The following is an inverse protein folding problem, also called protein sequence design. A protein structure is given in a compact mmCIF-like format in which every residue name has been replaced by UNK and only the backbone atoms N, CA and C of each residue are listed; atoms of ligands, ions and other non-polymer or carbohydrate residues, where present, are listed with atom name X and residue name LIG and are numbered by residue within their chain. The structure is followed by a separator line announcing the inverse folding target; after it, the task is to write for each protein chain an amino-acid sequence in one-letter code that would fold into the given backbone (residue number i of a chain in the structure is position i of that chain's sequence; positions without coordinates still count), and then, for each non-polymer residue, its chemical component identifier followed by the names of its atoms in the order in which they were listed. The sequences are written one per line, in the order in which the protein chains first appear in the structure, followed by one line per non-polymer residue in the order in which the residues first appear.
data_IF_933137608261
#
_entry.id   IF_933137608261
#
_cell.length_a   1.000
_cell.length_b   1.000
_cell.length_c   1.000
_cell.angle_alpha   90.00
_cell.angle_beta   90.00
_cell.angle_gamma   90.00
#
_symmetry.space_group_name_H-M   'P 1'
#
loop_
_entity.id
_entity.type
_entity.pdbx_description
1 polymer ?
#
# COMPACT_ATOMS: atom_id res chain seq x y z
N UNK A 1 -15.42 -27.88 6.51
CA UNK A 1 -15.58 -27.07 5.69
C UNK A 1 -14.70 -25.19 6.50
N UNK A 2 -13.34 -25.72 6.86
CA UNK A 2 -12.81 -24.91 7.68
C UNK A 2 -12.82 -23.46 7.17
N UNK A 3 -13.31 -22.15 7.71
CA UNK A 3 -13.32 -20.90 7.00
C UNK A 3 -12.03 -20.28 7.84
N UNK A 4 -10.60 -20.31 6.95
CA UNK A 4 -9.52 -20.05 7.35
C UNK A 4 -9.37 -18.60 7.90
N UNK A 5 -9.30 -17.81 9.01
CA UNK A 5 -9.66 -16.81 9.54
C UNK A 5 -8.39 -16.46 8.56
N UNK A 6 -8.60 -15.20 7.62
CA UNK A 6 -7.24 -14.59 6.57
C UNK A 6 -6.66 -13.56 7.84
N UNK A 7 -5.26 -13.73 7.77
CA UNK A 7 -4.64 -13.13 8.73
C UNK A 7 -4.70 -11.42 8.41
N UNK A 8 -4.74 -10.79 9.40
CA UNK A 8 -4.42 -9.02 9.17
C UNK A 8 -3.92 -8.64 8.30
N UNK A 9 -2.90 -8.78 8.07
CA UNK A 9 -2.23 -8.92 6.64
C UNK A 9 -2.78 -8.99 5.44
N UNK A 10 -2.97 -10.31 5.80
CA UNK A 10 -4.29 -10.37 4.16
C UNK A 10 -4.91 -9.42 3.57
N UNK A 11 -5.98 -9.26 4.59
CA UNK A 11 -6.77 -8.02 4.70
C UNK A 11 -6.38 -6.88 3.88
N UNK A 12 -5.19 -6.46 4.61
CA UNK A 12 -4.29 -5.15 4.01
C UNK A 12 -3.79 -4.93 2.80
N UNK A 13 -3.29 -6.43 2.01
CA UNK A 13 -2.76 -6.51 0.75
C UNK A 13 -3.53 -6.41 -0.40
N UNK A 14 -4.79 -7.13 0.62
CA UNK A 14 -6.73 -7.29 -0.50
C UNK A 14 -6.68 -6.00 -0.87
N UNK A 15 -6.83 -5.17 0.22
CA UNK A 15 -7.63 -3.87 0.76
C UNK A 15 -6.45 -2.81 -0.68
N UNK A 16 -5.19 -3.03 -0.65
CA UNK A 16 -4.40 -2.22 -1.61
C UNK A 16 -4.34 -2.55 -3.21
N UNK A 17 -4.18 -3.72 -3.22
CA UNK A 17 -4.81 -4.72 -4.56
C UNK A 17 -6.29 -4.28 -5.08
N UNK A 18 -7.48 -3.87 -4.16
CA UNK A 18 -8.78 -3.04 -4.88
C UNK A 18 -8.45 -1.64 -5.23
N UNK A 19 -7.84 -0.73 -4.39
CA UNK A 19 -7.48 0.59 -4.43
C UNK A 19 -6.09 0.69 -5.53
N UNK A 20 -5.58 -0.25 -6.00
CA UNK A 20 -4.34 -0.34 -7.42
C UNK A 20 -5.61 -0.38 -8.10
N UNK A 21 -5.94 -1.77 -8.50
CA UNK A 21 -7.15 -1.71 -9.42
C UNK A 21 -8.35 -0.74 -9.77
N UNK A 22 -8.73 -0.23 -8.68
CA UNK A 22 -9.87 1.33 -8.89
C UNK A 22 -8.81 2.39 -9.87
N UNK A 23 -7.99 2.44 -8.88
CA UNK A 23 -6.50 3.68 -9.36
C UNK A 23 -6.81 3.13 -11.39
N UNK A 24 -6.26 2.24 -11.84
CA UNK A 24 -6.15 2.20 -12.89
C UNK A 24 -7.28 2.33 -14.00
N UNK A 25 -8.41 1.71 -13.69
CA UNK A 25 -9.31 1.35 -14.40
C UNK A 25 -10.28 3.32 -14.16
N UNK A 26 -9.63 3.87 -13.18
CA UNK A 26 -10.69 5.34 -13.19
C UNK A 26 -9.74 6.16 -14.13
N UNK A 27 -8.14 5.68 -14.27
CA UNK A 27 -7.04 6.29 -15.29
C UNK A 27 -7.55 5.91 -16.73
N UNK A 28 -7.97 4.42 -17.16
CA UNK A 28 -8.52 4.23 -18.00
C UNK A 28 -9.71 5.25 -18.77
N UNK A 29 -10.71 4.78 -17.58
CA UNK A 29 -11.77 5.87 -18.12
C UNK A 29 -11.65 7.09 -18.38
N UNK A 30 -10.97 7.92 -17.34
CA UNK A 30 -10.74 9.05 -17.85
C UNK A 30 -9.64 9.58 -18.86
N UNK A 31 -9.39 8.48 -19.47
CA UNK A 31 -8.07 8.83 -20.87
C UNK A 31 -9.26 8.55 -21.83
N UNK A 32 -10.18 7.09 -21.73
CA UNK A 32 -11.20 6.99 -23.08
C UNK A 32 -11.60 8.28 -22.98
N UNK A 33 -12.61 8.60 -22.22
CA UNK A 33 -13.34 9.92 -22.11
C UNK A 33 -12.79 11.27 -22.57
N UNK A 34 -11.54 11.49 -22.21
CA UNK A 34 -10.91 12.74 -22.53
C UNK A 34 -10.31 12.74 -23.60
N UNK A 35 -9.97 11.58 -24.55
CA UNK A 35 -10.19 11.24 -26.23
C UNK A 35 -11.50 11.28 -26.98
N UNK A 36 -12.49 10.95 -26.10
CA UNK A 36 -13.90 10.74 -26.87
C UNK A 36 -14.54 12.21 -26.76
N UNK A 37 -14.62 13.00 -25.75
CA UNK A 37 -14.97 14.26 -25.60
C UNK A 37 -14.11 15.15 -26.69
N UNK A 38 -14.57 15.30 -27.53
CA UNK A 38 -13.81 16.44 -28.81
C UNK A 38 -13.74 17.23 -28.00
N UNK A 39 -13.32 17.85 -26.96
CA UNK A 39 -12.72 18.62 -26.03
C UNK A 39 -11.28 19.21 -26.80
N UNK A 40 -10.46 18.31 -27.37
CA UNK A 40 -9.20 17.80 -27.44
C UNK A 40 -8.59 18.61 -28.61
N UNK A 41 -9.37 19.40 -29.78
CA UNK A 41 -8.89 19.94 -30.89
C UNK A 41 -8.42 21.39 -30.50
N UNK A 42 -8.59 22.10 -28.88
CA UNK A 42 -8.35 22.94 -28.76
C UNK A 42 -7.28 23.35 -27.49
N UNK A 43 -7.02 22.25 -27.17
CA UNK A 43 -6.22 22.52 -25.64
C UNK A 43 -5.06 21.36 -25.49
N UNK A 44 -5.12 20.44 -26.77
CA UNK A 44 -3.78 19.59 -26.40
C UNK A 44 -3.47 19.41 -27.67
N UNK A 45 -2.24 19.50 -28.26
CA UNK A 45 -1.94 19.02 -29.62
C UNK A 45 -1.08 17.57 -29.23
N UNK A 46 -2.02 16.42 -29.51
CA UNK A 46 -1.03 15.32 -29.35
C UNK A 46 -0.11 14.76 -30.70
N UNK A 47 0.62 14.20 -30.61
CA UNK A 47 1.51 13.79 -31.68
C UNK A 47 1.18 12.75 -32.69
N UNK A 48 -0.36 11.65 -32.53
CA UNK A 48 -0.96 11.25 -32.95
C UNK A 48 -1.55 10.26 -32.15
N UNK A 49 -3.34 11.45 -32.49
CA UNK A 49 -4.23 10.99 -32.17
C UNK A 49 -4.73 9.10 -31.83
N UNK A 50 -4.25 8.87 -33.22
CA UNK A 50 -5.40 7.36 -33.71
C UNK A 50 -4.07 6.14 -32.66
N UNK A 51 -2.89 6.60 -32.75
CA UNK A 51 -2.29 5.93 -31.82
C UNK A 51 -2.50 6.31 -29.86
N UNK A 52 -2.82 7.04 -29.53
CA UNK A 52 -3.41 7.35 -28.39
C UNK A 52 -5.11 6.90 -27.85
N UNK A 53 -5.66 7.38 -29.08
CA UNK A 53 -7.19 6.37 -29.30
C UNK A 53 -7.03 4.96 -28.65
N UNK A 54 -6.73 4.36 -29.46
CA UNK A 54 -6.08 2.96 -29.42
C UNK A 54 -5.80 2.48 -28.66
N UNK A 55 -4.59 2.86 -28.06
CA UNK A 55 -3.63 2.95 -26.79
C UNK A 55 -4.18 2.93 -25.79
N UNK A 56 -5.03 3.70 -25.51
CA UNK A 56 -6.34 4.41 -24.47
C UNK A 56 -7.77 3.34 -24.14
N UNK A 57 -8.38 2.71 -25.24
CA UNK A 57 -9.10 2.09 -25.53
C UNK A 57 -8.08 0.25 -24.93
N UNK A 58 -6.87 -0.26 -25.46
CA UNK A 58 -6.23 -1.29 -25.44
C UNK A 58 -6.22 -1.13 -23.89
N UNK A 59 -5.65 -0.08 -23.31
CA UNK A 59 -4.75 0.21 -21.59
C UNK A 59 -6.84 -0.25 -20.80
N UNK A 60 -8.01 0.51 -21.38
CA UNK A 60 -9.17 0.37 -20.36
C UNK A 60 -9.31 -1.33 -20.54
N UNK A 61 -9.30 -1.95 -21.56
CA UNK A 61 -9.68 -3.23 -22.04
C UNK A 61 -8.65 -4.25 -21.01
N UNK A 62 -7.44 -3.91 -21.20
CA UNK A 62 -6.79 -5.07 -20.72
C UNK A 62 -6.43 -5.11 -19.24
N UNK A 63 -6.79 -3.69 -18.48
CA UNK A 63 -6.88 -3.86 -17.01
C UNK A 63 -8.46 -3.92 -16.70
N UNK A 64 -9.40 -4.19 -17.13
CA UNK A 64 -11.26 -4.81 -16.76
C UNK A 64 -10.27 -6.38 -17.04
N UNK A 65 -9.62 -6.75 -18.01
CA UNK A 65 -9.63 -8.17 -18.23
C UNK A 65 -8.33 -8.79 -17.27
N UNK A 66 -7.32 -8.21 -16.56
CA UNK A 66 -6.34 -8.02 -15.88
C UNK A 66 -7.28 -8.25 -14.15
N UNK A 67 -8.25 -7.26 -13.52
CA UNK A 67 -9.59 -7.35 -12.64
C UNK A 67 -9.45 -8.33 -12.61
N UNK A 68 -10.61 -9.19 -14.07
CA UNK A 68 -11.29 -10.50 -13.94
C UNK A 68 -10.46 -11.37 -13.36
N UNK A 69 -9.82 -11.79 -14.28
CA UNK A 69 -8.62 -12.59 -13.70
C UNK A 69 -7.61 -13.20 -12.86
N UNK A 70 -7.38 -11.64 -12.36
CA UNK A 70 -6.31 -11.51 -11.47
C UNK A 70 -6.63 -11.23 -10.34
N UNK A 71 -8.34 -11.25 -9.60
CA UNK A 71 -8.54 -10.87 -8.64
C UNK A 71 -8.49 -11.71 -7.00
N UNK A 72 -7.79 -12.92 -7.04
CA UNK A 72 -7.58 -13.65 -6.14
C UNK A 72 -5.76 -14.03 -6.45
N UNK A 73 -5.32 -13.41 -6.87
CA UNK A 73 -3.67 -13.09 -7.03
C UNK A 73 -2.69 -12.52 -6.26
N UNK A 74 -2.41 -13.81 -4.90
CA UNK A 74 -1.50 -14.10 -4.36
C UNK A 74 0.07 -13.71 -4.32
N UNK A 75 0.18 -13.95 -5.83
CA UNK A 75 2.23 -14.30 -6.49
C UNK A 75 2.72 -13.41 -6.37
N UNK A 76 4.00 -12.99 -5.55
CA UNK A 76 4.47 -11.93 -5.66
C UNK A 76 5.11 -11.49 -7.39
N UNK A 77 5.03 -12.94 -8.45
CA UNK A 77 5.39 -12.52 -10.08
C UNK A 77 4.10 -12.27 -10.38
N UNK A 78 2.70 -12.09 -10.19
CA UNK A 78 1.82 -11.85 -10.66
C UNK A 78 1.95 -10.59 -10.10
N UNK A 79 1.92 -10.20 -9.02
CA UNK A 79 2.03 -8.79 -8.72
C UNK A 79 3.12 -7.77 -9.64
N UNK A 80 4.36 -8.41 -9.87
CA UNK A 80 5.35 -7.94 -10.60
C UNK A 80 4.59 -7.94 -11.95
N UNK A 81 4.03 -8.97 -12.45
CA UNK A 81 3.81 -9.04 -13.58
C UNK A 81 2.53 -8.02 -14.23
N UNK A 82 1.56 -7.22 -13.12
CA UNK A 82 0.70 -6.71 -13.11
C UNK A 82 1.62 -4.98 -13.25
N UNK A 83 2.65 -4.42 -12.50
CA UNK A 83 2.88 -3.23 -12.64
C UNK A 83 3.51 -3.23 -13.48
N UNK A 84 4.49 -4.28 -14.31
CA UNK A 84 5.30 -4.09 -15.26
C UNK A 84 4.39 -3.23 -16.83
N UNK A 85 2.94 -3.87 -16.64
CA UNK A 85 2.70 -4.19 -17.97
C UNK A 85 1.43 -2.88 -17.66
N UNK A 86 1.10 -1.95 -16.20
CA UNK A 86 0.44 -0.87 -16.13
C UNK A 86 1.93 0.26 -16.75
N UNK A 87 2.67 0.11 -16.20
CA UNK A 87 4.43 0.60 -16.50
C UNK A 87 4.23 0.61 -17.95
N UNK A 88 4.58 0.06 -19.12
CA UNK A 88 4.69 -0.65 -20.16
C UNK A 88 3.51 0.22 -20.81
N UNK A 89 2.19 -0.01 -20.97
CA UNK A 89 0.76 0.86 -21.47
C UNK A 89 1.12 2.03 -21.25
N UNK A 90 1.49 2.59 -20.02
CA UNK A 90 1.49 4.11 -19.88
C UNK A 90 2.59 4.93 -20.38
N UNK A 91 3.97 3.92 -20.58
CA UNK A 91 5.29 4.65 -21.53
C UNK A 91 4.72 4.37 -22.66
N UNK A 92 3.79 3.54 -22.89
CA UNK A 92 2.99 3.48 -24.44
C UNK A 92 2.64 4.82 -25.17
N UNK A 93 1.37 4.81 -24.17
CA UNK A 93 0.47 6.34 -24.26
C UNK A 93 1.45 7.12 -24.16
N UNK A 94 2.20 7.45 -23.36
CA UNK A 94 3.26 8.56 -23.24
C UNK A 94 3.72 8.93 -24.44
N UNK A 95 4.42 7.89 -25.34
CA UNK A 95 4.65 8.17 -26.39
C UNK A 95 4.01 8.42 -27.66
N UNK A 96 2.99 8.14 -27.29
CA UNK A 96 1.70 8.70 -28.21
C UNK A 96 1.29 9.38 -28.26
N UNK A 97 1.14 10.40 -26.82
CA UNK A 97 1.18 11.37 -26.62
C UNK A 97 1.65 12.76 -26.78
N UNK A 98 3.06 11.99 -27.60
CA UNK A 98 4.31 12.92 -27.70
C UNK A 98 5.06 13.59 -26.56
N UNK A 99 5.27 12.48 -25.31
CA UNK A 99 6.42 12.29 -24.82
C UNK A 99 6.02 13.67 -23.74
N UNK A 100 6.97 14.04 -22.88
CA UNK A 100 7.19 14.94 -21.92
C UNK A 100 5.75 16.30 -22.18
N UNK A 101 5.83 16.68 -23.12
CA UNK A 101 4.43 18.09 -22.48
C UNK A 101 2.96 17.19 -22.82
N UNK A 102 3.01 16.14 -22.84
CA UNK A 102 2.08 15.55 -22.44
C UNK A 102 1.77 15.00 -20.80
N UNK A 103 0.75 15.22 -20.17
CA UNK A 103 0.73 15.38 -18.66
C UNK A 103 0.41 13.50 -18.25
N UNK A 104 0.39 12.77 -18.95
CA UNK A 104 0.92 11.48 -19.20
C UNK A 104 2.31 11.20 -18.23
N UNK A 105 3.02 11.48 -18.64
CA UNK A 105 4.60 11.38 -17.28
C UNK A 105 4.20 11.23 -16.67
N UNK A 106 3.42 12.24 -15.62
CA UNK A 106 2.64 12.45 -14.36
C UNK A 106 2.05 11.22 -13.71
N UNK A 107 1.36 10.61 -14.48
CA UNK A 107 0.49 9.43 -14.28
C UNK A 107 1.71 7.93 -14.14
N UNK A 108 2.70 7.72 -14.96
CA UNK A 108 3.89 6.79 -14.51
C UNK A 108 4.10 7.14 -12.97
N UNK A 109 4.80 8.28 -12.65
CA UNK A 109 5.41 8.83 -11.00
C UNK A 109 4.11 7.88 -10.14
N UNK A 110 2.74 8.23 -10.63
CA UNK A 110 1.64 7.79 -9.30
C UNK A 110 1.73 6.06 -9.98
N UNK A 111 2.30 5.57 -10.52
CA UNK A 111 1.84 4.15 -11.17
C UNK A 111 3.04 3.48 -10.76
N UNK A 112 4.39 3.58 -10.37
CA UNK A 112 5.54 3.53 -10.05
C UNK A 112 5.61 4.10 -8.56
N UNK A 113 4.96 4.77 -7.72
CA UNK A 113 4.74 4.54 -6.79
C UNK A 113 3.95 3.72 -5.66
N UNK A 114 2.60 3.53 -6.50
CA UNK A 114 1.53 2.23 -6.07
C UNK A 114 2.22 1.17 -6.25
N UNK A 115 3.03 0.67 -7.37
CA UNK A 115 3.26 -0.32 -7.72
C UNK A 115 4.96 -0.72 -6.60
N UNK A 116 4.99 0.58 -5.72
CA UNK A 116 6.17 0.38 -4.85
C UNK A 116 5.81 -0.35 -3.47
N UNK A 117 4.57 0.02 -3.62
CA UNK A 117 4.02 -0.39 -2.51
C UNK A 117 3.40 -1.83 -2.35
N UNK A 118 3.14 -2.31 -3.27
CA UNK A 118 2.34 -3.64 -3.36
C UNK A 118 4.04 -4.81 -3.45
N UNK A 119 5.12 -4.06 -4.21
CA UNK A 119 6.42 -5.05 -4.53
C UNK A 119 7.52 -4.36 -3.85
N UNK A 120 7.52 -5.27 -2.97
CA UNK A 120 9.13 -5.12 -1.83
C UNK A 120 10.33 -5.18 -2.48
N UNK A 121 11.17 -4.04 -1.58
CA UNK A 121 12.62 -4.52 -1.85
C UNK A 121 13.21 -3.71 -3.64
N UNK A 122 14.06 -4.89 -4.17
CA UNK A 122 14.31 -4.74 -5.31
C UNK A 122 13.61 -4.19 -6.73
N UNK A 123 12.73 -5.78 -6.16
CA UNK A 123 11.45 -5.58 -7.04
C UNK A 123 10.90 -4.35 -8.00
N UNK A 124 10.59 -3.14 -6.68
CA UNK A 124 9.92 -2.20 -6.94
C UNK A 124 11.08 -0.98 -7.64
N UNK A 125 12.48 -1.01 -7.41
CA UNK A 125 12.95 -0.23 -8.33
C UNK A 125 13.35 -0.54 -9.45
N UNK A 126 12.82 -1.72 -9.98
CA UNK A 126 12.56 -2.54 -11.33
C UNK A 126 12.09 -1.82 -12.12
N UNK A 127 10.39 -1.77 -11.43
CA UNK A 127 9.41 -1.00 -12.44
C UNK A 127 9.82 0.92 -12.25
N UNK A 128 10.68 0.97 -11.64
CA UNK A 128 10.91 2.37 -11.42
C UNK A 128 12.08 2.61 -12.94
N UNK A 129 13.18 1.49 -12.71
CA UNK A 129 14.31 1.76 -13.88
C UNK A 129 13.13 1.48 -15.26
N UNK A 130 12.22 0.42 -15.49
CA UNK A 130 11.39 0.74 -16.89
C UNK A 130 11.09 1.89 -17.02
N UNK A 131 10.05 2.37 -16.32
CA UNK A 131 9.54 3.58 -16.45
C UNK A 131 10.41 4.60 -16.64
N UNK A 132 11.72 4.86 -16.39
CA UNK A 132 12.73 5.79 -16.42
C UNK A 132 12.86 5.06 -18.02
N UNK A 133 13.51 4.03 -18.16
CA UNK A 133 13.84 3.88 -19.65
C UNK A 133 12.65 4.26 -20.20
N UNK A 134 11.53 3.93 -20.26
CA UNK A 134 10.11 4.24 -21.30
C UNK A 134 10.30 5.70 -21.52
N UNK A 135 10.45 6.34 -20.29
CA UNK A 135 10.24 7.75 -20.55
C UNK A 135 11.59 8.88 -21.31
N UNK A 136 12.81 8.16 -21.20
CA UNK A 136 14.31 9.05 -21.78
C UNK A 136 13.65 8.10 -22.98
N UNK A 137 13.73 6.60 -23.41
CA UNK A 137 13.93 6.01 -24.71
C UNK A 137 12.53 6.88 -25.49
N UNK A 138 11.28 7.12 -25.26
CA UNK A 138 10.44 8.30 -25.71
C UNK A 138 10.58 8.91 -26.20
N UNK A 139 11.12 9.69 -25.37
CA UNK A 139 11.80 11.08 -25.69
C UNK A 139 13.42 11.12 -26.55
N UNK A 140 14.10 9.72 -26.54
CA UNK A 140 15.09 9.43 -27.59
C UNK A 140 14.44 9.53 -29.27
N UNK A 141 13.65 8.54 -29.14
CA UNK A 141 12.85 8.23 -30.36
C UNK A 141 11.76 9.51 -30.76
N UNK A 142 11.18 9.99 -30.42
CA UNK A 142 10.87 11.28 -30.78
C UNK A 142 11.66 12.51 -31.37
N UNK A 143 12.53 12.39 -30.64
CA UNK A 143 13.85 13.62 -31.15
C UNK A 143 14.57 13.34 -32.38
N UNK A 144 14.74 12.03 -32.50
CA UNK A 144 14.95 11.58 -34.05
C UNK A 144 14.30 11.55 -35.24
N UNK A 145 12.56 11.39 -34.65
CA UNK A 145 11.83 11.06 -35.53
C UNK A 145 11.27 12.92 -36.19
N UNK A 146 11.85 13.66 -35.24
CA UNK A 146 11.36 15.17 -35.87
C UNK A 146 12.38 16.31 -35.06
N UNK A 147 13.42 16.66 -36.18
CA UNK A 147 14.45 17.50 -35.91
C UNK A 147 13.86 18.87 -35.68
N UNK A 148 12.80 19.30 -35.77
CA UNK A 148 12.63 20.49 -35.57
C UNK A 148 12.22 20.59 -34.08
N UNK A 149 11.03 19.56 -32.93
CA UNK A 149 11.33 19.02 -31.90
C UNK A 149 12.26 19.70 -30.88
N UNK A 150 11.90 20.66 -29.81
CA UNK A 150 13.18 21.10 -28.88
C UNK A 150 13.53 20.00 -28.17
N UNK A 151 14.27 19.08 -28.32
CA UNK A 151 14.71 17.91 -27.26
C UNK A 151 14.44 18.49 -25.75
N UNK A 152 13.65 17.69 -25.13
CA UNK A 152 13.09 17.75 -24.27
C UNK A 152 13.87 16.52 -22.87
N UNK A 153 14.97 16.28 -23.89
CA UNK A 153 16.01 15.58 -22.64
C UNK A 153 16.05 15.90 -21.07
N UNK A 154 16.41 16.69 -21.04
CA UNK A 154 16.30 17.63 -19.52
C UNK A 154 15.26 17.32 -18.71
N UNK A 155 14.08 17.54 -19.38
CA UNK A 155 12.66 16.99 -18.81
C UNK A 155 12.71 15.77 -18.40
N UNK A 156 12.41 15.08 -19.47
CA UNK A 156 12.93 13.35 -19.52
C UNK A 156 13.67 12.72 -18.14
N UNK A 157 14.89 12.95 -18.37
CA UNK A 157 15.56 12.98 -17.20
C UNK A 157 15.38 13.77 -15.81
N UNK A 158 14.70 14.41 -15.37
CA UNK A 158 14.04 14.76 -14.19
C UNK A 158 12.72 14.08 -14.01
N UNK A 159 11.73 13.92 -14.82
CA UNK A 159 10.55 12.79 -14.74
C UNK A 159 10.95 11.14 -14.38
N UNK A 160 12.18 11.09 -15.07
CA UNK A 160 13.25 9.68 -14.44
C UNK A 160 13.62 9.66 -13.09
N UNK A 161 13.77 10.32 -12.73
CA UNK A 161 14.39 11.15 -11.74
C UNK A 161 13.47 11.34 -10.75
N UNK A 162 12.73 12.03 -10.65
CA UNK A 162 11.23 11.74 -10.00
C UNK A 162 10.29 10.75 -9.68
N UNK A 163 10.58 9.67 -10.79
CA UNK A 163 10.33 7.94 -10.50
C UNK A 163 11.05 7.27 -9.48
N UNK A 164 12.16 7.38 -9.57
CA UNK A 164 12.81 6.99 -8.85
C UNK A 164 12.97 7.71 -7.43
N UNK A 165 12.39 9.05 -7.03
CA UNK A 165 13.00 9.54 -6.05
C UNK A 165 11.62 8.80 -5.34
N UNK A 166 10.01 9.31 -6.35
CA UNK A 166 9.16 8.45 -5.52
C UNK A 166 9.34 7.28 -5.14
N UNK A 167 9.68 6.31 -5.89
CA UNK A 167 10.02 4.69 -5.53
C UNK A 167 11.18 4.68 -4.08
N UNK A 168 11.91 5.33 -4.13
CA UNK A 168 12.78 5.49 -3.10
C UNK A 168 11.94 5.96 -1.86
N UNK A 169 11.37 7.35 -1.78
CA UNK A 169 10.75 7.58 -0.64
C UNK A 169 9.48 6.71 -0.30
N UNK A 170 8.60 5.95 -1.29
CA UNK A 170 7.99 4.75 -0.82
C UNK A 170 8.12 3.80 -0.37
N UNK A 171 9.29 3.02 -0.86
CA UNK A 171 10.33 2.25 0.26
C UNK A 171 10.51 2.55 1.58
N UNK A 172 10.95 3.84 1.87
CA UNK A 172 11.44 4.43 2.92
C UNK A 172 10.35 4.25 3.96
N UNK A 173 9.15 4.85 3.29
CA UNK A 173 7.94 4.80 3.79
C UNK A 173 7.37 3.85 4.81
N UNK A 174 7.42 3.00 3.49
CA UNK A 174 6.48 0.98 3.87
C UNK A 174 7.33 0.61 5.17
N UNK A 175 9.43 0.75 5.01
CA UNK A 175 10.22 0.12 6.04
C UNK A 175 10.01 0.92 7.49
N UNK A 176 9.46 2.17 7.28
CA UNK A 176 9.40 2.60 8.69
C UNK A 176 8.25 2.90 9.05
N UNK A 177 7.66 1.99 8.59
CA UNK A 177 5.43 1.71 9.36
C UNK A 177 5.85 0.45 9.32
N UNK A 178 6.55 -0.65 8.72
CA UNK A 178 6.44 -2.07 9.26
C UNK A 178 7.21 -2.43 10.13
N UNK A 179 8.71 -1.83 10.33
CA UNK A 179 9.52 -1.52 11.70
C UNK A 179 8.58 -0.75 12.93
N UNK A 180 7.43 0.18 12.58
CA UNK A 180 6.92 0.87 14.06
C UNK A 180 5.77 -0.34 14.20
N UNK A 181 5.01 -1.16 13.08
CA UNK A 181 4.03 -2.16 13.86
C UNK A 181 4.82 -3.09 14.17
N UNK A 182 5.67 -3.67 14.09
CA UNK A 182 6.78 -4.78 14.65
C UNK A 182 6.90 -4.38 16.06
N UNK A 183 7.69 -3.08 16.64
CA UNK A 183 7.69 -3.03 17.53
C UNK A 183 6.49 -2.81 18.52
N UNK A 184 5.60 -1.77 17.95
CA UNK A 184 4.18 -2.08 18.56
C UNK A 184 3.65 -3.00 18.67
N UNK A 185 3.72 -4.17 18.42
CA UNK A 185 3.26 -5.66 18.71
C UNK A 185 4.20 -6.45 19.67
N UNK A 186 5.12 -5.90 19.09
CA UNK A 186 6.25 -6.23 20.70
C UNK A 186 6.20 -5.80 22.21
N UNK A 187 5.38 -4.65 22.20
CA UNK A 187 5.52 -3.94 23.72
C UNK A 187 4.07 -4.43 23.65
N UNK A 188 3.38 -4.83 23.31
CA UNK A 188 2.05 -5.36 23.65
C UNK A 188 2.19 -6.72 23.95
N UNK A 189 2.73 -7.58 23.56
CA UNK A 189 3.09 -8.55 23.89
C UNK A 189 4.11 -8.40 24.80
N UNK A 190 4.73 -7.78 25.32
CA UNK A 190 5.27 -7.67 26.46
C UNK A 190 4.60 -6.76 27.67
N UNK A 191 3.68 -6.12 27.45
CA UNK A 191 2.48 -5.78 28.73
C UNK A 191 1.85 -7.13 28.96
N UNK A 192 1.52 -8.15 27.78
CA UNK A 192 0.34 -8.99 28.58
C UNK A 192 0.95 -10.28 29.06
N UNK A 193 2.41 -10.71 28.77
CA UNK A 193 3.74 -11.40 29.57
C UNK A 193 4.09 -10.76 30.91
N UNK A 194 4.08 -9.69 30.85
CA UNK A 194 4.07 -9.22 32.34
C UNK A 194 2.75 -8.94 33.30
N UNK A 195 1.57 -9.10 32.70
CA UNK A 195 0.64 -9.11 33.55
C UNK A 195 0.14 -10.40 33.65
N UNK A 196 0.48 -11.05 32.91
CA UNK A 196 0.43 -12.49 33.26
C UNK A 196 1.21 -13.40 34.27
N UNK A 197 2.57 -12.40 34.41
CA UNK A 197 3.33 -12.88 35.03
C UNK A 197 2.87 -12.35 36.65
N UNK A 198 2.45 -11.15 36.70
CA UNK A 198 2.38 -10.59 37.77
C UNK A 198 1.10 -11.30 38.60
N UNK A 199 0.01 -11.60 37.75
CA UNK A 199 -1.29 -12.88 38.05
C UNK A 199 -0.53 -13.84 39.05
N UNK A 200 0.49 -14.78 37.90
CA UNK A 200 1.01 -16.03 38.30
C UNK A 200 1.75 -15.56 39.98
N UNK A 201 2.15 -14.70 39.51
CA UNK A 201 2.85 -14.55 41.49
C UNK A 201 2.42 -14.40 42.28
N UNK A 202 1.09 -13.45 42.06
CA UNK A 202 -0.10 -13.09 43.30
C UNK A 202 -0.86 -14.17 43.49
N UNK A 203 -0.79 -15.14 42.56
CA UNK A 203 -1.54 -16.49 43.18
C UNK A 203 -0.71 -17.54 43.37
N UNK A 204 0.38 -17.23 43.53
CA UNK A 204 1.46 -18.15 44.58
C UNK A 204 1.66 -17.87 45.60
N UNK A 205 2.07 -17.06 45.70
CA UNK A 205 2.35 -15.87 46.85
C UNK A 205 1.46 -16.77 48.27
N UNK A 206 2.21 -17.24 49.22
CA UNK A 206 1.84 -17.90 50.27
C UNK A 206 0.83 -16.89 51.38
N UNK A 207 1.41 -15.56 51.13
CA UNK A 207 0.74 -14.65 52.28
C UNK A 207 -0.28 -13.90 51.51
N UNK A 208 -1.49 -13.51 52.13
CA UNK A 208 -2.38 -12.90 51.84
C UNK A 208 -2.91 -11.68 51.21
N UNK A 209 -3.15 -11.37 50.15
CA UNK A 209 -2.73 -10.07 49.44
C UNK A 209 -4.06 -9.90 49.66
N UNK A 210 -4.47 -8.37 49.96
CA UNK A 210 -6.02 -7.68 49.31
C UNK A 210 -5.55 -6.49 49.28
N UNK A 211 -6.08 -6.16 47.88
CA UNK A 211 -6.31 -4.69 47.62
C UNK A 211 -7.19 -4.04 47.84
N UNK A 212 -7.54 -3.02 48.08
CA UNK A 212 -8.59 -1.91 48.71
C UNK A 212 -8.94 -0.94 47.81
N UNK A 213 -9.89 -0.44 47.10
CA UNK A 213 -10.19 0.80 46.62
C UNK A 213 -10.96 1.99 47.61
N UNK A 214 -10.73 3.36 47.09
CA UNK A 214 -11.06 4.43 48.03
C UNK A 214 -11.85 4.35 49.00
N UNK A 215 -13.21 3.51 48.47
CA UNK A 215 -14.17 3.21 49.15
C UNK A 215 -14.10 1.69 50.28
N UNK A 216 -12.68 1.43 50.25
CA UNK A 216 -13.00 0.14 51.02
C UNK A 216 -12.99 -0.77 50.45
N UNK A 217 -13.63 -1.30 49.67
CA UNK A 217 -14.11 -2.60 48.66
C UNK A 217 -13.10 -3.39 48.37
N UNK A 218 -12.78 -4.27 48.09
CA UNK A 218 -12.34 -5.33 47.24
C UNK A 218 -12.07 -5.35 46.11
N UNK A 219 -10.78 -4.59 45.30
CA UNK A 219 -10.43 -4.78 44.26
C UNK A 219 -9.56 -6.02 43.43
N UNK A 220 -8.51 -6.82 44.77
CA UNK A 220 -8.34 -7.83 44.71
C UNK A 220 -8.23 -8.43 45.14
N UNK A 221 -8.12 -9.81 45.46
CA UNK A 221 -7.74 -10.71 46.50
C UNK A 221 -7.07 -11.96 46.25
N UNK A 222 -6.00 -12.45 46.09
CA UNK A 222 -4.77 -13.69 46.10
C UNK A 222 -6.03 -15.23 46.73
N UNK A 223 -5.33 -16.01 45.87
CA UNK A 223 -6.12 -17.01 46.47
C UNK A 223 -5.53 -17.35 47.88
N UNK A 224 -4.33 -17.00 48.42
CA UNK A 224 -3.71 -16.90 49.80
C UNK A 224 -5.20 -16.11 50.67
N UNK A 225 -4.88 -14.88 50.52
CA UNK A 225 -5.80 -14.15 51.46
C UNK A 225 -7.77 -15.27 51.28
N UNK A 226 -7.88 -15.40 50.36
CA UNK A 226 -9.32 -16.35 50.12
C UNK A 226 -9.21 -17.05 51.15
N UNK A 227 -8.60 -18.13 51.10
CA UNK A 227 -8.08 -19.13 51.65
C UNK A 227 -7.77 -19.18 53.91
N UNK A 228 -7.12 -17.98 53.38
CA UNK A 228 -6.81 -17.54 55.02
C UNK A 228 -8.44 -17.14 55.62
N UNK A 229 -9.20 -16.22 54.75
CA UNK A 229 -10.29 -15.50 55.20
C UNK A 229 -11.71 -16.62 55.27
N UNK A 230 -11.25 -17.93 54.92
CA UNK A 230 -12.14 -19.01 54.57
C UNK A 230 -13.45 -18.55 53.49
N UNK A 231 -12.89 -17.54 52.58
CA UNK A 231 -14.13 -17.16 51.92
C UNK A 231 -13.91 -17.80 49.98
N UNK A 232 -14.95 -17.36 49.58
CA UNK A 232 -15.00 -18.35 48.31
C UNK A 232 -14.84 -17.26 47.01
N UNK A 233 -15.23 -16.04 47.43
CA UNK A 233 -14.87 -14.73 46.84
C UNK A 233 -15.07 -13.73 47.08
N UNK A 234 -14.21 -12.06 47.44
CA UNK A 234 -14.33 -10.97 48.00
C UNK A 234 -14.40 -9.72 47.30
N UNK A 235 -14.08 -9.72 45.78
CA UNK A 235 -13.78 -9.39 44.83
C UNK A 235 -15.42 -8.03 44.79
N UNK A 236 -15.40 -6.72 44.55
CA UNK A 236 -16.47 -5.79 45.45
C UNK A 236 -17.16 -5.86 46.68
N UNK A 237 -16.79 -6.77 47.83
CA UNK A 237 -17.31 -6.65 49.13
C UNK A 237 -16.97 -5.36 49.98
N UNK A 238 -17.24 -4.64 50.36
CA UNK A 238 -17.14 -3.94 51.64
C UNK A 238 -15.98 -4.82 52.30
N UNK A 239 -14.98 -4.24 53.02
CA UNK A 239 -14.32 -5.03 54.06
C UNK A 239 -14.88 -4.94 55.70
N UNK A 240 -16.00 -3.80 55.76
CA UNK A 240 -16.58 -4.36 56.80
C UNK A 240 -17.72 -5.27 56.43
N UNK A 241 -17.87 -5.91 55.45
CA UNK A 241 -19.46 -6.54 55.88
C UNK A 241 -18.51 -8.15 55.45
N UNK A 242 -17.47 -8.47 55.85
CA UNK A 242 -16.95 -9.58 55.97
C UNK A 242 -16.17 -9.59 57.45
#
# INVERSE_FOLDING_TARGET
MSAEASSPREKQTQRLLRLYHLYRLSIGITLVLLISSKLDNRLLEFANDDLLRSGSWLYLVLNILLVVFLENTRRPARLFGLALTDVLLLSWLFFAAGGVPSAIGNLLIVSVAIGNTLLRGRIGLLIAAVATLGIVGSSFFLGLSDANRPSSYLQAGTLGALCFAAALLVQGLTRRLEASETLAEQRASEVIGLEALNALILQRMRTGILVLDRQRRVQLANESALSLLGMHDLVGQRIADC
#
